data_IF_500914719447
#
_entry.id   IF_500914719447
#
_cell.length_a   1.000
_cell.length_b   1.000
_cell.length_c   1.000
_cell.angle_alpha   90.00
_cell.angle_beta   90.00
_cell.angle_gamma   90.00
#
_symmetry.space_group_name_H-M   'P 1'
#
loop_
_entity.id
_entity.type
_entity.pdbx_description
1 polymer ?
#
# COMPACT_ATOMS: atom_id res chain seq x y z
N UNK A 1 -10.59 22.84 3.07
CA UNK A 1 -10.13 21.70 3.76
C UNK A 1 -10.63 20.49 3.00
N UNK A 2 -11.58 19.89 2.17
CA UNK A 2 -11.51 19.26 0.97
C UNK A 2 -10.66 18.86 -0.08
N UNK A 3 -9.86 20.56 -0.69
CA UNK A 3 -8.74 19.98 -2.09
C UNK A 3 -7.90 19.80 -1.26
N UNK A 4 -7.52 20.18 0.25
CA UNK A 4 -6.43 19.79 0.53
C UNK A 4 -5.70 18.26 0.84
N UNK A 5 -6.90 18.27 0.99
CA UNK A 5 -6.78 16.35 1.54
C UNK A 5 -6.82 15.67 0.54
N UNK A 6 -7.38 15.78 -1.04
CA UNK A 6 -7.66 15.19 -2.25
C UNK A 6 -5.83 15.72 -2.98
N UNK A 7 -5.10 16.63 -2.67
CA UNK A 7 -3.76 16.59 -2.77
C UNK A 7 -3.04 15.73 -2.00
N UNK A 8 -2.81 15.59 -1.04
CA UNK A 8 -1.93 14.47 0.26
C UNK A 8 -2.70 13.59 -0.70
N UNK A 9 -3.90 13.22 -0.66
CA UNK A 9 -3.89 11.51 -1.66
C UNK A 9 -3.06 11.11 -2.49
N UNK A 10 -3.23 12.28 -3.42
CA UNK A 10 -2.29 11.86 -4.68
C UNK A 10 -1.09 12.14 -4.90
N UNK A 11 -0.40 12.97 -3.76
CA UNK A 11 1.14 12.79 -3.52
C UNK A 11 1.51 11.84 -2.96
N UNK A 12 0.69 11.03 -2.09
CA UNK A 12 0.77 9.70 -1.24
C UNK A 12 0.49 9.05 -2.39
N UNK A 13 0.12 8.87 -3.12
CA UNK A 13 -0.28 7.59 -4.35
C UNK A 13 0.98 7.99 -5.40
N UNK A 14 1.54 8.80 -5.64
CA UNK A 14 2.64 9.17 -6.16
C UNK A 14 3.62 8.74 -5.57
N UNK A 15 4.04 8.72 -4.75
CA UNK A 15 5.17 7.64 -3.41
C UNK A 15 5.06 6.20 -3.74
N UNK A 16 4.49 5.21 -4.44
CA UNK A 16 4.40 3.86 -4.11
C UNK A 16 5.04 3.41 -5.55
N UNK A 17 4.64 4.27 -6.85
CA UNK A 17 5.53 3.56 -8.30
C UNK A 17 6.80 4.19 -7.99
N UNK A 18 6.96 5.34 -7.21
CA UNK A 18 8.64 6.02 -7.20
C UNK A 18 9.55 5.22 -6.59
N UNK A 19 8.96 4.78 -5.43
CA UNK A 19 9.86 3.48 -4.03
C UNK A 19 9.77 2.36 -4.65
N UNK A 20 8.65 1.66 -5.77
CA UNK A 20 9.02 0.49 -6.23
C UNK A 20 10.15 0.83 -7.13
N UNK A 21 10.39 1.47 -7.97
CA UNK A 21 11.33 1.98 -8.90
C UNK A 21 12.76 1.88 -7.92
N UNK A 22 12.95 3.02 -7.15
CA UNK A 22 13.81 3.10 -6.09
C UNK A 22 14.68 1.73 -5.73
N UNK A 23 13.60 0.58 -5.29
CA UNK A 23 13.62 -0.23 -4.73
C UNK A 23 14.65 -1.50 -5.28
N UNK A 24 13.90 -0.98 -6.62
CA UNK A 24 14.01 -2.27 -7.79
C UNK A 24 15.53 -1.96 -8.27
N UNK A 25 16.12 -0.69 -8.31
CA UNK A 25 17.43 -0.22 -8.48
C UNK A 25 18.27 -0.79 -7.02
N UNK A 26 18.27 -0.79 -5.54
CA UNK A 26 18.66 -1.70 -4.49
C UNK A 26 18.75 -3.15 -4.94
N UNK A 27 17.40 -3.79 -5.27
CA UNK A 27 17.33 -5.18 -5.70
C UNK A 27 18.58 -5.27 -6.73
N UNK A 28 18.78 -4.68 -7.49
CA UNK A 28 19.76 -4.76 -8.64
C UNK A 28 21.17 -4.90 -8.14
N UNK A 29 21.48 -3.87 -6.61
CA UNK A 29 22.75 -4.09 -6.50
C UNK A 29 23.08 -5.12 -5.35
N UNK A 30 21.74 -5.65 -4.80
CA UNK A 30 21.93 -6.98 -4.08
C UNK A 30 21.48 -8.60 -4.30
N UNK A 31 22.35 -8.94 -4.90
CA UNK A 31 21.94 -10.12 -5.68
C UNK A 31 20.69 -10.24 -6.50
N UNK A 32 19.88 -9.37 -6.41
CA UNK A 32 18.45 -9.61 -7.29
C UNK A 32 17.22 -10.06 -6.30
N UNK A 33 17.73 -9.66 -5.02
CA UNK A 33 16.84 -10.51 -4.22
C UNK A 33 15.44 -8.78 -3.54
N UNK A 34 14.53 -9.73 -3.76
CA UNK A 34 13.12 -8.28 -3.89
C UNK A 34 13.19 -8.30 -2.02
N UNK A 35 13.56 -9.02 -1.10
CA UNK A 35 13.30 -9.07 0.49
C UNK A 35 13.88 -7.93 0.79
N UNK A 36 15.56 -8.11 0.48
CA UNK A 36 16.67 -8.00 1.01
C UNK A 36 16.60 -6.00 1.00
N UNK A 37 16.02 -5.61 -0.46
CA UNK A 37 15.79 -4.35 -0.69
C UNK A 37 14.37 -3.87 0.18
N UNK A 38 13.73 -4.94 -0.01
CA UNK A 38 12.96 -4.13 1.30
C UNK A 38 12.76 -3.95 2.68
N UNK A 39 13.61 -5.33 3.19
CA UNK A 39 14.26 -5.13 4.41
C UNK A 39 15.05 -3.76 4.93
N UNK A 40 15.58 -3.23 3.67
CA UNK A 40 16.78 -2.27 3.69
C UNK A 40 16.18 -0.54 3.88
N UNK A 41 14.29 -0.82 3.14
CA UNK A 41 14.09 0.55 2.54
C UNK A 41 12.58 0.51 3.96
N UNK A 42 12.49 -0.65 4.38
CA UNK A 42 11.85 -0.83 5.77
C UNK A 42 12.77 -0.48 7.29
N UNK A 43 13.55 -0.66 7.03
CA UNK A 43 14.62 -0.11 8.08
C UNK A 43 15.07 1.60 7.66
N UNK A 44 15.16 2.28 6.98
CA UNK A 44 15.16 3.48 6.39
C UNK A 44 13.70 4.06 6.95
N UNK A 45 12.93 3.33 6.32
CA UNK A 45 11.45 4.17 7.09
C UNK A 45 11.07 4.36 8.10
N UNK A 46 11.34 2.88 9.02
CA UNK A 46 11.54 2.97 10.45
C UNK A 46 12.67 4.36 11.18
N UNK A 47 13.72 3.64 10.94
CA UNK A 47 14.88 5.16 11.15
C UNK A 47 13.91 6.59 10.82
N UNK A 48 13.19 7.37 9.84
CA UNK A 48 12.72 8.28 10.00
C UNK A 48 11.88 8.44 10.65
N UNK A 49 11.09 7.59 10.67
CA UNK A 49 9.41 7.57 11.76
C UNK A 49 10.42 7.88 13.13
N UNK A 50 10.80 6.98 13.98
CA UNK A 50 11.78 6.86 14.68
C UNK A 50 12.18 8.60 14.95
N UNK A 51 13.03 9.35 14.20
CA UNK A 51 13.30 10.40 14.12
C UNK A 51 12.34 11.06 14.25
N UNK A 52 10.91 11.09 13.38
CA UNK A 52 9.70 12.00 13.79
C UNK A 52 8.90 12.14 14.94
N UNK A 53 8.87 11.19 15.28
CA UNK A 53 8.52 10.60 16.85
C UNK A 53 9.25 11.85 17.46
N UNK A 54 10.52 11.54 17.52
CA UNK A 54 11.72 12.37 18.40
C UNK A 54 11.41 14.15 18.42
N UNK A 55 11.28 14.56 17.04
CA UNK A 55 11.11 15.64 17.06
C UNK A 55 9.61 15.96 16.92
N UNK A 56 8.67 15.41 17.18
CA UNK A 56 7.00 15.76 17.57
C UNK A 56 6.98 15.31 18.68
N UNK A 57 8.23 15.11 19.91
CA UNK A 57 8.24 15.06 20.95
C UNK A 57 6.86 13.72 21.40
N UNK A 58 6.70 13.25 20.20
CA UNK A 58 5.25 11.38 20.08
C UNK A 58 6.13 10.47 21.18
N UNK A 59 6.04 10.31 22.58
CA UNK A 59 6.09 9.66 23.79
C UNK A 59 5.63 7.78 23.12
N UNK A 60 6.71 6.88 22.72
CA UNK A 60 5.97 5.80 22.77
C UNK A 60 4.94 5.68 23.87
N UNK A 61 3.77 5.24 23.79
CA UNK A 61 3.17 4.99 24.13
C UNK A 61 2.75 2.98 24.05
N UNK A 62 2.83 2.51 25.08
CA UNK A 62 2.86 1.04 25.70
C UNK A 62 1.09 0.93 25.51
N UNK A 63 1.07 -0.39 24.33
CA UNK A 63 -0.66 0.37 24.27
C UNK A 63 -1.45 -0.54 25.38
N UNK A 64 -2.19 -0.78 25.91
CA UNK A 64 -3.13 -0.94 26.89
C UNK A 64 -3.37 -2.21 26.57
N UNK A 65 -3.04 -2.52 27.76
CA UNK A 65 -3.24 -4.36 27.93
C UNK A 65 -4.66 -4.82 27.17
N UNK A 66 -5.06 -5.54 26.63
CA UNK A 66 -6.66 -5.72 26.26
C UNK A 66 -7.50 -4.73 25.27
N UNK A 67 -6.42 -3.59 24.52
CA UNK A 67 -7.34 -2.84 23.54
C UNK A 67 -6.76 -2.94 22.33
N UNK A 68 -5.25 -3.54 21.90
CA UNK A 68 -4.75 -4.40 21.03
C UNK A 68 -5.09 -5.51 20.74
N UNK A 69 -5.71 -5.97 19.84
CA UNK A 69 -6.01 -7.23 19.06
C UNK A 69 -4.46 -7.97 18.44
N UNK A 70 -4.25 -9.21 18.59
CA UNK A 70 -2.87 -9.33 17.75
C UNK A 70 -3.12 -9.52 16.60
N UNK A 71 -3.99 -9.26 15.66
CA UNK A 71 -3.73 -8.70 14.45
C UNK A 71 -3.51 -7.67 13.84
N UNK A 72 -3.60 -6.28 14.77
CA UNK A 72 -3.10 -4.97 14.45
C UNK A 72 -1.56 -5.17 13.98
N UNK A 73 -1.05 -6.21 14.99
CA UNK A 73 0.64 -6.46 14.43
C UNK A 73 0.86 -7.00 13.13
N UNK A 74 -0.15 -7.45 12.20
CA UNK A 74 0.28 -8.15 11.37
C UNK A 74 0.55 -7.00 10.02
N UNK A 75 0.13 -5.76 10.15
CA UNK A 75 0.27 -4.78 9.39
C UNK A 75 1.50 -4.59 8.78
N UNK A 76 2.60 -4.85 9.42
CA UNK A 76 3.73 -5.15 9.14
C UNK A 76 3.84 -6.00 8.12
N UNK A 77 3.46 -7.27 8.37
CA UNK A 77 3.64 -8.08 7.74
C UNK A 77 2.79 -8.16 5.91
N UNK A 78 1.74 -7.57 5.86
CA UNK A 78 1.47 -7.05 4.61
C UNK A 78 1.94 -5.77 4.25
N UNK A 79 2.70 -4.99 4.80
CA UNK A 79 3.74 -3.67 4.14
C UNK A 79 4.78 -4.50 3.65
N UNK A 80 5.56 -5.23 4.04
CA UNK A 80 7.20 -6.39 3.83
C UNK A 80 6.51 -6.71 2.60
N UNK A 81 5.35 -7.86 2.42
CA UNK A 81 4.65 -9.03 1.47
C UNK A 81 4.61 -7.48 0.51
N UNK A 82 3.63 -6.77 0.11
CA UNK A 82 3.70 -5.34 -0.28
C UNK A 82 4.24 -4.82 -1.44
N UNK A 83 5.60 -3.98 -0.44
CA UNK A 83 7.41 -3.70 -0.99
C UNK A 83 8.23 -4.55 -1.68
N UNK A 84 8.08 -5.63 -1.27
CA UNK A 84 8.92 -7.05 -2.11
C UNK A 84 7.89 -7.37 -2.91
N UNK A 85 6.81 -7.58 -3.77
CA UNK A 85 6.08 -7.69 -4.25
C UNK A 85 5.77 -6.89 -5.84
N UNK A 86 6.19 -5.70 -4.99
CA UNK A 86 6.02 -3.71 -6.01
C UNK A 86 7.45 -3.98 -6.75
N UNK A 87 8.49 -4.68 -5.90
CA UNK A 87 9.84 -4.24 -5.88
C UNK A 87 10.61 -5.23 -7.48
N UNK A 88 9.90 -6.35 -7.15
CA UNK A 88 9.54 -7.70 -7.91
C UNK A 88 9.44 -7.29 -8.92
N UNK A 89 7.72 -6.58 -9.31
CA UNK A 89 6.78 -6.80 -10.13
C UNK A 89 7.59 -5.15 -11.57
N UNK A 90 7.56 -4.28 -10.62
CA UNK A 90 8.07 -2.88 -11.10
C UNK A 90 9.28 -3.29 -12.33
N UNK A 91 10.32 -3.89 -12.12
CA UNK A 91 10.81 -4.00 -13.58
C UNK A 91 10.40 -4.58 -14.75
N UNK A 92 9.29 -5.61 -14.28
CA UNK A 92 8.92 -6.89 -15.18
C UNK A 92 7.44 -5.86 -15.99
N UNK A 93 6.63 -5.18 -15.19
CA UNK A 93 5.51 -4.72 -15.85
C UNK A 93 5.70 -3.50 -16.18
N UNK A 94 6.57 -2.47 -15.74
CA UNK A 94 6.45 -0.72 -15.72
C UNK A 94 5.25 -0.45 -14.83
N UNK A 95 5.69 0.94 -14.31
CA UNK A 95 5.15 1.59 -13.26
C UNK A 95 3.47 1.98 -13.57
N UNK A 96 3.12 1.93 -14.95
CA UNK A 96 1.59 2.17 -15.19
C UNK A 96 0.91 0.91 -14.86
N UNK A 97 1.28 -0.31 -15.50
CA UNK A 97 0.81 -1.11 -15.54
C UNK A 97 0.63 -1.79 -14.28
N UNK A 98 1.71 -1.65 -13.80
CA UNK A 98 1.73 -2.63 -12.11
C UNK A 98 0.95 -1.39 -11.11
N UNK A 99 0.74 -0.72 -11.26
CA UNK A 99 -0.15 0.44 -10.16
C UNK A 99 -1.31 0.14 -10.75
N UNK A 100 -2.18 0.10 -11.77
CA UNK A 100 -3.32 -0.29 -12.44
C UNK A 100 -3.57 -1.22 -11.75
N UNK A 101 -2.93 -2.37 -11.83
CA UNK A 101 -3.15 -3.90 -11.16
C UNK A 101 -3.32 -3.76 -9.76
N UNK A 102 -2.13 -3.42 -8.94
CA UNK A 102 -2.46 -2.66 -7.88
C UNK A 102 -3.85 -2.06 -7.34
N UNK A 103 -4.01 -1.47 -7.72
CA UNK A 103 -5.62 -0.18 -7.76
C UNK A 103 -6.56 -1.06 -7.41
N UNK A 104 -6.68 -2.31 -8.93
CA UNK A 104 -8.09 -2.68 -9.20
C UNK A 104 -7.99 -3.81 -7.75
N UNK A 105 -6.74 -4.55 -7.49
CA UNK A 105 -6.83 -5.29 -6.44
C UNK A 105 -7.07 -4.93 -4.68
N UNK A 106 -6.86 -3.49 -5.13
CA UNK A 106 -7.02 -2.80 -3.60
C UNK A 106 -8.62 -2.55 -3.71
N UNK A 107 -8.77 -2.32 -4.68
CA UNK A 107 -10.26 -1.63 -5.00
C UNK A 107 -11.26 -3.23 -4.69
N UNK A 108 -10.91 -3.91 -5.26
CA UNK A 108 -11.64 -5.63 -4.96
C UNK A 108 -11.74 -5.67 -3.82
N UNK A 109 -10.23 -5.83 -3.20
CA UNK A 109 -10.28 -6.08 -1.68
C UNK A 109 -10.83 -5.11 -0.46
N UNK A 110 -10.99 -3.75 -0.94
CA UNK A 110 -12.24 -2.71 -0.19
C UNK A 110 -13.82 -3.30 -0.34
N UNK A 111 -14.25 -3.48 -1.40
CA UNK A 111 -15.61 -4.12 -1.37
C UNK A 111 -15.69 -5.18 -0.77
N UNK A 112 -14.70 -6.24 -0.53
CA UNK A 112 -15.11 -7.38 0.46
C UNK A 112 -15.18 -7.04 1.70
N UNK A 113 -14.45 -6.23 1.96
CA UNK A 113 -13.93 -5.73 3.92
C UNK A 113 -14.93 -4.99 4.15
N UNK A 114 -15.79 -3.81 3.67
CA UNK A 114 -16.47 -3.54 3.87
C UNK A 114 -17.77 -4.22 3.63
N UNK A 115 -18.16 -5.31 2.88
CA UNK A 115 -19.09 -6.35 2.89
C UNK A 115 -19.40 -6.86 3.75
N UNK A 116 -18.04 -7.41 4.73
CA UNK A 116 -18.07 -8.28 5.73
C UNK A 116 -17.54 -7.65 6.76
N UNK A 117 -17.82 -6.07 7.18
CA UNK A 117 -17.20 -5.05 8.17
C UNK A 117 -15.78 -5.89 9.18
N UNK A 118 -15.49 -5.94 8.29
CA UNK A 118 -14.28 -6.84 8.78
C UNK A 118 -13.11 -5.55 8.98
N UNK A 119 -11.95 -6.11 9.46
CA UNK A 119 -10.59 -4.86 10.19
C UNK A 119 -11.43 -3.54 10.75
N UNK A 120 -12.56 -3.50 11.54
CA UNK A 120 -13.15 -2.58 12.06
C UNK A 120 -13.77 -1.02 11.02
N UNK A 121 -14.34 -1.83 9.69
CA UNK A 121 -14.67 -1.29 8.43
C UNK A 121 -15.93 -1.33 8.57
N UNK A 122 -17.27 -0.08 8.43
CA UNK A 122 -18.17 -0.21 8.56
C UNK A 122 -19.33 -1.20 7.93
N UNK A 123 -19.85 -2.00 7.97
CA UNK A 123 -20.36 -2.62 6.91
C UNK A 123 -21.11 -2.39 6.28
N UNK A 124 -20.69 -2.34 4.75
CA UNK A 124 -21.75 -1.68 3.38
C UNK A 124 -22.25 -2.95 2.55
N UNK A 125 -23.51 -2.60 2.35
CA UNK A 125 -24.25 -3.86 1.28
C UNK A 125 -23.34 -3.54 0.05
N UNK A 126 -22.87 -4.87 -0.80
CA UNK A 126 -22.20 -4.40 -1.96
C UNK A 126 -23.62 -3.82 -2.62
N UNK A 127 -23.58 -2.78 -3.60
CA UNK A 127 -24.42 -2.12 -4.37
C UNK A 127 -24.48 -2.50 -6.28
N UNK A 128 -25.27 -2.42 -6.88
CA UNK A 128 -24.80 -2.28 -8.33
C UNK A 128 -23.71 -1.19 -8.73
N UNK A 129 -23.52 0.06 -8.28
CA UNK A 129 -23.10 1.49 -8.34
C UNK A 129 -21.60 0.86 -8.16
N UNK A 130 -21.20 -0.02 -7.01
CA UNK A 130 -19.66 -0.29 -6.53
C UNK A 130 -19.23 -1.40 -7.31
N UNK A 131 -20.33 -2.43 -7.83
CA UNK A 131 -19.60 -2.87 -8.92
C UNK A 131 -19.68 -2.39 -10.16
N UNK A 132 -20.23 -1.98 -10.95
CA UNK A 132 -19.95 -1.57 -12.03
C UNK A 132 -18.51 -0.33 -11.42
N UNK A 133 -18.27 0.70 -10.63
CA UNK A 133 -17.37 0.68 -10.49
C UNK A 133 -15.70 -0.02 -10.33
N UNK A 134 -15.87 -0.99 -10.14
CA UNK A 134 -15.00 -2.32 -9.48
C UNK A 134 -14.50 -2.72 -11.33
N UNK A 135 -15.91 -2.82 -12.53
CA UNK A 135 -16.16 -3.18 -13.35
C UNK A 135 -15.17 -2.42 -14.01
N UNK A 136 -15.05 -0.70 -14.42
CA UNK A 136 -14.56 0.28 -14.74
C UNK A 136 -13.53 0.08 -14.68
N UNK A 137 -12.72 -0.19 -13.41
CA UNK A 137 -11.54 -0.06 -13.16
C UNK A 137 -10.61 -1.30 -13.66
N UNK A 138 -11.59 -2.90 -13.78
CA UNK A 138 -10.85 -3.97 -14.43
C UNK A 138 -10.48 -3.56 -16.32
N UNK A 139 -11.47 -2.72 -16.49
CA UNK A 139 -11.57 -1.92 -17.66
C UNK A 139 -10.52 -0.81 -18.15
N UNK A 140 -10.15 -0.58 -17.19
CA UNK A 140 -8.66 0.54 -17.14
C UNK A 140 -7.95 -0.25 -17.26
N UNK A 141 -7.96 -1.06 -16.14
CA UNK A 141 -6.68 -1.88 -16.72
C UNK A 141 -6.40 -2.78 -17.56
N UNK A 142 -7.11 -3.20 -17.87
CA UNK A 142 -7.30 -4.19 -19.91
C UNK A 142 -7.22 -2.66 -20.35
N UNK A 143 -7.42 -1.86 -20.35
CA UNK A 143 -6.68 -0.50 -21.62
C UNK A 143 -5.14 -0.56 -21.54
N UNK A 144 -4.86 0.25 -20.32
CA UNK A 144 -3.43 0.26 -19.69
C UNK A 144 -2.35 -0.97 -20.07
N UNK A 145 -2.52 -1.85 -19.91
CA UNK A 145 -2.13 -2.90 -20.00
C UNK A 145 -2.23 -3.55 -21.74
N UNK A 146 -3.27 -3.13 -22.21
CA UNK A 146 -2.45 -3.56 -23.90
C UNK A 146 -2.18 -2.35 -24.61
N UNK A 147 -2.18 -0.83 -24.66
CA UNK A 147 -1.68 -0.08 -25.10
C UNK A 147 -0.31 0.47 -24.57
#
# INVERSE_FOLDING_TARGET
>A
MSALLFVMALLAGATLPTQAGINSGLQAHWAGSPVLASLVSFSVGTAALVCWCLVTRTAPAVPVPGTTQWWHWTGGLLGAFFVSAVTFLAPRLGATTMVALILAGQVAASVLLDHFGVLGYQARSVNLPRLAGLVMVGAGVYLIRRF
#
